data_IF_998243851655
#
_entry.id   IF_998243851655
#
_cell.length_a   1.000
_cell.length_b   1.000
_cell.length_c   1.000
_cell.angle_alpha   90.00
_cell.angle_beta   90.00
_cell.angle_gamma   90.00
#
_symmetry.space_group_name_H-M   'P 1'
#
loop_
_entity.id
_entity.type
_entity.pdbx_description
1 polymer ?
#
# COMPACT_ATOMS: atom_id res chain seq x y z
N UNK A 1 17.25 9.75 13.21
CA UNK A 1 16.33 8.73 13.76
C UNK A 1 15.33 9.19 13.62
N UNK A 2 14.01 8.73 12.23
CA UNK A 2 12.81 9.21 12.11
C UNK A 2 11.99 9.22 13.49
N UNK A 3 11.28 10.23 13.60
CA UNK A 3 10.66 10.35 14.63
C UNK A 3 9.14 11.30 13.94
N UNK A 4 9.28 11.83 13.49
CA UNK A 4 8.03 12.87 12.76
C UNK A 4 7.76 12.09 11.62
N UNK A 5 6.46 11.51 10.82
CA UNK A 5 5.99 10.46 9.66
C UNK A 5 4.88 11.81 9.31
N UNK A 6 5.10 12.25 7.86
CA UNK A 6 3.75 12.85 7.06
C UNK A 6 3.20 11.55 6.45
N UNK A 7 1.45 11.69 6.45
CA UNK A 7 1.30 10.63 5.66
C UNK A 7 -0.04 11.73 5.00
N UNK A 8 0.01 11.33 3.63
CA UNK A 8 -0.76 11.86 2.60
C UNK A 8 -1.71 10.74 2.32
N UNK A 9 -3.02 11.46 2.69
CA UNK A 9 -4.18 10.34 1.88
C UNK A 9 -4.85 9.60 3.17
N UNK A 10 -5.80 10.32 4.12
CA UNK A 10 -6.56 9.42 5.19
C UNK A 10 -7.46 8.20 4.95
N UNK A 11 -7.70 7.61 3.91
CA UNK A 11 -8.02 6.22 3.09
C UNK A 11 -7.70 5.08 4.03
N UNK A 12 -8.18 3.91 3.84
CA UNK A 12 -7.90 2.52 4.39
C UNK A 12 -5.95 2.64 4.73
N UNK A 13 -5.57 2.70 3.49
CA UNK A 13 -4.10 2.55 3.56
C UNK A 13 -2.98 3.57 4.33
N UNK A 14 -3.53 4.78 4.27
CA UNK A 14 -2.84 5.69 4.90
C UNK A 14 -3.43 5.55 6.31
N UNK A 15 -4.23 5.91 7.18
CA UNK A 15 -5.16 5.40 8.28
C UNK A 15 -4.34 4.28 8.75
N UNK A 16 -4.24 3.06 8.22
CA UNK A 16 -3.83 1.78 8.26
C UNK A 16 -1.87 2.57 8.82
N UNK A 17 -1.27 2.96 8.16
CA UNK A 17 0.04 3.59 8.41
C UNK A 17 0.39 4.17 9.11
N UNK A 18 -0.83 5.17 9.59
CA UNK A 18 -0.46 6.28 10.91
C UNK A 18 -1.36 5.39 11.74
N UNK A 19 -1.58 4.41 12.11
CA UNK A 19 -2.55 3.62 12.95
C UNK A 19 -0.52 2.95 13.70
N UNK A 20 -0.27 2.10 12.47
CA UNK A 20 0.96 1.68 13.14
C UNK A 20 2.46 2.36 13.70
N UNK A 21 2.29 3.60 12.56
CA UNK A 21 3.36 4.54 12.85
C UNK A 21 3.18 5.19 14.33
N UNK A 22 2.06 5.69 15.02
CA UNK A 22 1.98 6.33 16.09
C UNK A 22 1.84 5.26 17.91
N UNK A 23 1.30 4.10 17.28
CA UNK A 23 1.37 2.97 18.19
C UNK A 23 3.14 2.93 18.01
N UNK A 24 3.89 2.94 17.45
CA UNK A 24 5.68 2.88 17.14
C UNK A 24 6.22 3.90 18.23
N UNK A 25 5.43 5.11 19.04
CA UNK A 25 5.84 5.86 19.62
C UNK A 25 6.14 7.38 18.87
N UNK A 26 5.98 7.54 17.42
CA UNK A 26 6.44 8.59 16.53
C UNK A 26 5.26 9.23 16.38
N UNK A 27 5.38 10.75 16.21
CA UNK A 27 4.22 11.76 15.90
C UNK A 27 4.02 11.33 14.37
N UNK A 28 2.74 11.70 14.08
CA UNK A 28 2.09 11.59 13.04
C UNK A 28 1.28 12.97 12.37
N UNK A 29 1.46 13.33 11.21
CA UNK A 29 0.63 14.38 10.91
C UNK A 29 -0.29 13.62 9.72
N UNK A 30 -1.23 13.71 9.54
CA UNK A 30 -2.23 12.64 8.49
C UNK A 30 -2.79 13.61 7.60
N UNK A 31 -2.59 13.94 6.20
CA UNK A 31 -2.93 14.86 5.38
C UNK A 31 -4.20 14.09 4.93
N UNK A 32 -5.67 14.80 4.39
CA UNK A 32 -6.51 14.48 3.49
C UNK A 32 -7.07 16.28 2.97
N UNK A 33 -7.64 16.32 1.55
CA UNK A 33 -7.98 16.96 1.10
C UNK A 33 -9.79 17.07 1.78
N UNK A 34 -9.87 16.46 2.06
CA UNK A 34 -11.45 15.91 2.97
C UNK A 34 -11.37 15.62 4.72
N UNK A 35 -11.91 16.58 5.06
CA UNK A 35 -11.86 16.35 6.65
C UNK A 35 -13.02 15.43 6.89
N UNK A 36 -13.94 15.18 5.98
CA UNK A 36 -14.62 13.82 6.88
C UNK A 36 -13.97 12.71 6.17
N UNK A 37 -13.13 12.19 5.08
CA UNK A 37 -12.03 11.22 5.55
C UNK A 37 -11.24 11.22 6.91
N UNK A 38 -10.50 12.48 7.09
CA UNK A 38 -9.93 12.41 8.35
C UNK A 38 -10.40 12.36 9.53
N UNK A 39 -11.66 13.02 9.31
CA UNK A 39 -12.70 12.23 10.75
C UNK A 39 -12.93 10.57 10.44
N UNK A 40 -13.19 10.19 9.64
CA UNK A 40 -13.44 9.02 10.05
C UNK A 40 -12.37 7.71 9.53
N UNK A 41 -10.85 8.24 9.46
CA UNK A 41 -10.01 7.71 9.55
C UNK A 41 -9.21 7.74 10.69
N UNK A 42 -9.45 8.69 11.69
CA UNK A 42 -9.37 8.69 13.01
C UNK A 42 -10.35 7.71 13.74
N UNK A 43 -11.40 7.75 13.71
CA UNK A 43 -12.62 7.36 14.49
C UNK A 43 -12.15 5.56 14.14
N UNK A 44 -11.83 5.06 12.90
CA UNK A 44 -11.36 3.67 12.45
C UNK A 44 -10.23 3.74 13.11
N UNK A 45 -9.21 4.04 13.69
CA UNK A 45 -7.63 3.78 14.04
C UNK A 45 -7.82 3.93 15.41
N UNK A 46 -9.14 4.65 15.86
CA UNK A 46 -9.27 4.31 17.44
C UNK A 46 -10.35 3.10 17.69
N UNK A 47 -11.27 3.00 16.76
CA UNK A 47 -11.82 1.73 16.66
C UNK A 47 -11.12 0.41 16.68
N UNK A 48 -10.16 0.53 15.68
CA UNK A 48 -9.05 -0.77 15.90
C UNK A 48 -8.16 -0.94 16.71
N UNK A 49 -7.69 0.21 17.40
CA UNK A 49 -6.53 0.11 18.48
C UNK A 49 -7.43 -0.46 19.83
N UNK A 50 -8.64 0.28 20.17
CA UNK A 50 -9.10 -0.24 21.15
C UNK A 50 -9.64 -1.84 21.13
N UNK A 51 -10.01 -2.40 20.24
CA UNK A 51 -10.05 -3.49 19.57
C UNK A 51 -8.10 -4.30 19.77
N UNK A 52 -7.69 -4.10 19.58
CA UNK A 52 -6.15 -4.59 19.69
C UNK A 52 -6.29 -4.54 21.74
N UNK A 53 -6.57 -3.55 21.78
CA UNK A 53 -6.41 -3.35 23.42
C UNK A 53 -7.17 -4.71 24.08
N UNK A 54 -8.46 -4.41 23.73
CA UNK A 54 -9.19 -5.81 24.29
C UNK A 54 -9.15 -7.32 24.05
N UNK A 55 -8.12 -7.11 23.26
CA UNK A 55 -6.90 -8.73 23.13
C UNK A 55 -6.17 -8.88 23.35
N UNK A 56 -5.77 -7.68 24.50
CA UNK A 56 -3.95 -7.77 25.04
C UNK A 56 -2.56 -7.45 24.31
N UNK A 57 -3.40 -6.73 23.21
CA UNK A 57 -1.83 -7.05 22.51
C UNK A 57 -1.34 -5.29 22.31
N UNK A 58 -2.00 -4.58 22.91
CA UNK A 58 -1.27 -3.09 23.72
C UNK A 58 -1.89 -2.98 24.62
N UNK A 59 -1.50 -1.67 25.32
CA UNK A 59 -2.21 -1.46 26.51
C UNK A 59 -3.49 -0.03 26.23
N UNK A 60 -4.44 -0.22 27.15
CA UNK A 60 -5.14 1.15 27.11
C UNK A 60 -4.39 2.72 27.05
N UNK A 61 -3.04 2.50 27.69
CA UNK A 61 -2.32 3.61 27.89
C UNK A 61 -1.51 4.23 26.51
N UNK A 62 -1.45 2.62 26.24
CA UNK A 62 -0.40 2.84 24.69
C UNK A 62 -1.55 3.32 23.79
N UNK A 63 -2.58 2.89 23.53
CA UNK A 63 -3.87 3.64 22.61
C UNK A 63 -3.64 5.28 22.63
N UNK A 64 -4.06 5.39 23.77
CA UNK A 64 -4.30 7.14 24.16
C UNK A 64 -3.17 7.98 23.73
N UNK A 65 -2.28 7.47 24.34
CA UNK A 65 -0.51 7.71 23.93
C UNK A 65 -0.80 7.94 22.21
N UNK A 66 -0.92 7.19 21.24
CA UNK A 66 -0.72 6.89 20.46
C UNK A 66 -2.22 7.64 19.40
N UNK A 67 -2.90 7.90 20.07
CA UNK A 67 -4.08 8.96 19.54
C UNK A 67 -3.66 10.21 19.97
N UNK A 68 -2.95 10.11 20.63
CA UNK A 68 -2.35 11.80 21.02
C UNK A 68 -0.70 12.46 20.13
N UNK A 69 -0.39 11.48 19.45
CA UNK A 69 0.20 11.64 18.47
C UNK A 69 -0.13 11.81 17.04
N UNK A 70 -1.15 12.03 16.73
CA UNK A 70 -1.68 12.14 14.89
C UNK A 70 -2.39 13.33 15.31
N UNK A 71 -1.31 14.12 14.22
CA UNK A 71 -2.63 15.66 14.06
C UNK A 71 -2.65 15.36 12.50
N UNK A 72 -4.27 15.85 12.45
CA UNK A 72 -4.56 15.94 11.12
C UNK A 72 -4.71 17.48 10.22
N UNK A 73 -4.56 17.69 9.23
CA UNK A 73 -4.67 18.76 8.39
C UNK A 73 -5.36 18.53 6.96
N UNK A 74 -5.44 19.57 6.55
CA UNK A 74 -5.76 19.67 5.09
C UNK A 74 -5.01 20.61 4.02
N UNK A 75 -3.43 20.81 4.19
CA UNK A 75 -2.42 21.89 4.08
C UNK A 75 -1.29 20.88 4.40
N UNK A 76 -0.82 21.09 3.49
CA UNK A 76 1.10 21.02 3.21
C UNK A 76 1.52 21.62 4.66
N UNK A 77 1.52 22.52 5.60
CA UNK A 77 2.33 23.18 6.44
C UNK A 77 3.30 22.69 7.35
N UNK A 78 2.00 21.38 8.18
CA UNK A 78 2.65 20.21 9.13
C UNK A 78 3.50 19.21 8.25
N UNK A 79 4.29 19.36 7.08
CA UNK A 79 4.81 18.64 6.53
C UNK A 79 6.68 18.95 6.96
N UNK A 80 6.30 20.59 7.19
CA UNK A 80 7.64 21.23 7.41
C UNK A 80 9.10 20.19 8.23
N UNK A 81 8.54 20.23 9.60
CA UNK A 81 9.05 18.91 10.16
C UNK A 81 8.95 17.23 10.23
N UNK A 82 8.69 16.82 9.10
CA UNK A 82 8.76 15.33 9.14
C UNK A 82 10.01 15.30 8.63
N UNK A 83 10.62 13.97 9.32
CA UNK A 83 11.66 13.22 8.72
C UNK A 83 11.33 12.53 7.58
N UNK A 84 10.29 12.01 7.47
CA UNK A 84 9.88 10.84 5.89
C UNK A 84 8.20 11.20 5.89
N UNK A 85 8.25 11.46 4.59
CA UNK A 85 6.25 12.04 3.76
C UNK A 85 6.20 10.70 3.04
N UNK A 86 5.04 9.72 3.43
CA UNK A 86 4.59 8.55 3.20
C UNK A 86 3.16 8.84 2.19
N UNK A 87 2.95 8.77 1.00
CA UNK A 87 2.67 9.25 0.15
C UNK A 87 1.10 7.80 -0.12
N UNK A 88 0.21 7.77 0.43
CA UNK A 88 -1.05 6.69 0.14
C UNK A 88 -2.25 7.44 0.00
N UNK A 89 -2.24 7.85 -1.17
CA UNK A 89 -3.73 9.14 -1.49
C UNK A 89 -4.52 8.57 -2.32
N UNK A 90 -3.59 8.02 -3.59
CA UNK A 90 -4.36 7.18 -5.12
C UNK A 90 -3.76 6.49 -5.68
N UNK A 91 -4.03 5.28 -6.34
CA UNK A 91 -3.29 4.84 -7.47
C UNK A 91 -3.09 5.02 -9.20
N UNK A 92 -3.16 6.44 -9.01
CA UNK A 92 -3.19 7.45 -10.06
C UNK A 92 -2.10 8.11 -10.27
N UNK A 93 -0.96 7.92 -11.28
CA UNK A 93 0.25 8.21 -11.41
C UNK A 93 0.62 10.13 -11.46
N UNK A 94 -0.74 10.56 -12.19
CA UNK A 94 -0.92 11.70 -12.84
C UNK A 94 -0.79 12.67 -11.15
N UNK A 95 -2.20 12.27 -10.58
CA UNK A 95 -2.23 12.70 -8.80
C UNK A 95 -1.08 12.54 -8.18
N UNK A 96 0.04 11.44 -8.05
CA UNK A 96 1.17 11.32 -7.15
C UNK A 96 1.96 12.36 -7.42
N UNK A 97 2.16 12.30 -9.06
CA UNK A 97 3.27 13.52 -9.37
C UNK A 97 3.04 14.52 -8.86
N UNK A 98 1.96 15.43 -9.06
CA UNK A 98 1.00 16.26 -8.84
C UNK A 98 1.21 16.81 -7.19
N UNK A 99 1.08 15.57 -6.60
CA UNK A 99 1.03 16.06 -5.09
C UNK A 99 2.62 15.67 -4.83
N UNK A 100 3.90 15.13 -5.47
CA UNK A 100 4.73 15.39 -5.21
C UNK A 100 5.41 16.29 -5.64
N UNK A 101 5.29 16.99 -6.80
CA UNK A 101 5.73 18.20 -7.18
C UNK A 101 5.43 19.42 -6.21
N UNK A 102 3.97 19.32 -5.94
CA UNK A 102 3.44 20.91 -4.80
C UNK A 102 3.86 20.40 -3.22
N UNK A 103 4.53 18.79 -2.88
CA UNK A 103 4.85 19.63 -1.40
C UNK A 103 6.00 19.76 -1.51
N UNK A 104 7.30 19.67 -2.72
CA UNK A 104 8.62 19.94 -2.36
C UNK A 104 8.56 21.22 -2.02
N UNK A 105 7.90 22.40 -2.11
CA UNK A 105 8.24 23.51 -1.05
C UNK A 105 7.89 23.51 0.30
N UNK A 106 7.33 22.80 0.93
CA UNK A 106 6.69 22.93 2.39
C UNK A 106 8.11 21.61 2.92
N UNK A 107 8.78 21.10 2.48
CA UNK A 107 9.77 20.07 2.89
C UNK A 107 11.31 20.24 3.34
N UNK A 108 11.97 20.05 4.49
CA UNK A 108 13.07 20.37 4.66
C UNK A 108 14.37 19.30 3.75
N UNK A 109 15.33 20.43 3.67
CA UNK A 109 16.18 19.24 3.05
C UNK A 109 16.39 17.70 3.40
N UNK A 110 16.37 17.68 4.87
CA UNK A 110 16.57 16.11 5.30
C UNK A 110 15.37 14.88 4.84
N UNK A 111 14.36 15.85 4.43
CA UNK A 111 12.84 14.41 4.88
C UNK A 111 12.63 13.90 3.47
N UNK A 112 12.82 12.54 3.72
CA UNK A 112 12.28 11.45 2.57
C UNK A 112 11.30 11.62 2.62
N UNK A 113 10.75 10.52 1.11
CA UNK A 113 10.11 10.83 0.36
C UNK A 113 9.82 9.30 0.11
N UNK A 114 8.38 8.63 0.58
CA UNK A 114 8.40 7.08 0.37
C UNK A 114 6.93 7.17 -0.47
N UNK A 115 6.35 6.50 -1.43
CA UNK A 115 4.72 6.14 -1.94
C UNK A 115 4.32 4.74 -1.27
N UNK A 116 3.11 4.69 -1.23
CA UNK A 116 2.70 3.45 -1.01
C UNK A 116 1.89 2.73 -2.34
N UNK A 117 2.67 3.28 -3.30
CA UNK A 117 1.98 2.58 -4.92
C UNK A 117 2.55 1.29 -4.43
N UNK A 118 1.19 0.48 -4.96
CA UNK A 118 1.36 -1.02 -5.74
C UNK A 118 1.97 -1.44 -6.85
N UNK A 119 1.86 -0.68 -7.87
CA UNK A 119 2.34 -1.13 -9.11
C UNK A 119 2.95 0.75 -10.43
N UNK A 120 3.06 1.70 -9.95
CA UNK A 120 3.18 2.57 -10.39
C UNK A 120 4.92 2.72 -9.81
N UNK A 121 5.73 3.00 -11.01
CA UNK A 121 7.15 3.02 -11.09
C UNK A 121 7.76 3.92 -10.32
N UNK A 122 8.41 3.64 -9.29
CA UNK A 122 9.01 4.45 -7.98
C UNK A 122 10.42 5.79 -8.90
N UNK A 123 10.56 5.06 -9.67
CA UNK A 123 11.78 5.69 -10.59
C UNK A 123 11.21 7.03 -11.21
N UNK A 124 10.22 6.85 -11.80
CA UNK A 124 9.36 7.97 -12.73
C UNK A 124 8.97 8.80 -11.60
N UNK A 125 8.15 8.57 -10.89
CA UNK A 125 7.61 9.03 -9.65
C UNK A 125 8.68 10.21 -8.79
N UNK A 126 9.63 9.33 -8.92
CA UNK A 126 10.71 10.36 -8.01
C UNK A 126 11.85 11.21 -8.86
N UNK A 127 11.70 10.81 -10.08
CA UNK A 127 11.99 11.95 -11.40
C UNK A 127 11.29 13.47 -11.69
N UNK A 128 9.90 13.36 -10.36
CA UNK A 128 9.50 14.51 -10.78
C UNK A 128 9.68 15.65 -8.99
N UNK A 129 10.71 14.74 -8.48
CA UNK A 129 11.21 15.45 -7.36
C UNK A 129 12.22 16.36 -6.98
N UNK A 130 12.83 17.42 -6.34
CA UNK A 130 14.18 17.95 -6.15
C UNK A 130 14.83 16.42 -5.22
N UNK A 131 14.33 15.43 -5.13
CA UNK A 131 15.22 14.89 -4.13
C UNK A 131 15.03 13.03 -4.52
N UNK A 132 15.42 12.93 -5.52
CA UNK A 132 15.29 11.44 -6.52
C UNK A 132 16.27 10.42 -5.26
N UNK A 133 17.66 10.99 -5.41
CA UNK A 133 17.92 10.23 -4.24
C UNK A 133 17.50 9.46 -2.99
N UNK A 134 16.78 10.73 -2.63
CA UNK A 134 15.90 10.31 -0.80
C UNK A 134 14.39 9.47 -1.60
N UNK A 135 14.04 9.30 -2.33
CA UNK A 135 12.83 9.06 -2.79
C UNK A 135 12.62 6.92 -2.90
N UNK A 136 12.10 6.57 -2.09
CA UNK A 136 11.51 4.80 -2.37
C UNK A 136 10.32 4.74 -2.43
N UNK A 137 9.59 3.22 -3.12
CA UNK A 137 8.43 2.58 -3.11
C UNK A 137 8.64 2.10 -0.99
N UNK A 138 8.12 2.57 -0.51
CA UNK A 138 6.81 2.02 0.87
C UNK A 138 5.66 1.27 0.74
N UNK A 139 5.88 -0.07 0.42
CA UNK A 139 4.22 -0.72 -0.32
C UNK A 139 4.19 -1.47 0.75
N UNK A 140 3.15 -1.05 1.73
CA UNK A 140 2.13 -1.73 2.96
C UNK A 140 1.05 -2.85 2.27
N UNK A 141 0.91 -3.71 2.90
CA UNK A 141 -0.07 -4.80 2.42
C UNK A 141 -1.43 -4.61 3.30
N UNK A 142 -2.71 -4.68 3.02
CA UNK A 142 -3.68 -4.06 3.32
C UNK A 142 -4.71 -5.62 4.29
N UNK A 143 -4.70 -5.54 5.55
CA UNK A 143 -4.74 -4.59 6.65
C UNK A 143 -3.57 -3.93 7.11
N UNK A 144 -2.86 -2.89 6.64
CA UNK A 144 -1.71 -2.91 7.41
C UNK A 144 -1.24 -2.74 8.77
N UNK A 145 -2.32 -2.85 9.59
CA UNK A 145 -1.51 -3.20 11.28
C UNK A 145 -2.10 -4.91 11.17
N UNK A 146 -2.23 -5.67 10.52
CA UNK A 146 -2.28 -7.12 10.13
C UNK A 146 -1.12 -7.88 9.46
N UNK A 147 -0.86 -7.18 8.28
CA UNK A 147 0.12 -7.56 7.69
C UNK A 147 1.20 -7.48 8.39
N UNK A 148 2.45 -8.19 7.97
CA UNK A 148 4.18 -8.15 8.63
C UNK A 148 4.81 -7.91 7.72
N UNK A 149 4.23 -7.59 6.23
CA UNK A 149 5.35 -7.52 5.34
C UNK A 149 4.92 -5.76 5.05
N UNK A 150 6.43 -5.51 4.44
CA UNK A 150 6.81 -4.03 3.75
C UNK A 150 7.96 -4.62 2.48
N UNK A 151 7.05 -4.26 1.39
CA UNK A 151 8.03 -4.45 0.27
C UNK A 151 8.77 -3.02 0.10
N UNK A 152 9.84 -2.86 0.46
CA UNK A 152 10.63 -1.21 -0.47
C UNK A 152 11.18 -1.92 -1.68
N UNK A 153 10.80 -0.92 -2.39
CA UNK A 153 11.19 -0.69 -3.77
C UNK A 153 12.17 0.55 -3.94
N UNK A 154 13.42 0.03 -4.35
CA UNK A 154 14.54 1.10 -5.03
C UNK A 154 14.40 1.84 -6.34
N UNK A 155 13.78 2.97 -6.38
CA UNK A 155 13.86 3.57 -7.86
C UNK A 155 15.61 3.69 -8.00
N UNK A 156 15.89 4.10 -9.43
CA UNK A 156 17.39 3.59 -10.28
C UNK A 156 17.98 4.83 -9.24
N UNK A 157 17.66 6.03 -8.97
CA UNK A 157 18.32 7.27 -8.01
C UNK A 157 18.33 6.75 -6.16
N UNK A 158 17.52 5.98 -5.98
CA UNK A 158 17.40 6.01 -4.79
C UNK A 158 18.66 5.29 -3.91
N UNK A 159 19.02 6.17 -2.75
CA UNK A 159 20.50 5.93 -2.51
C UNK A 159 20.31 4.85 -1.41
N UNK A 160 21.83 4.26 -1.16
CA UNK A 160 21.51 3.32 -0.13
C UNK A 160 21.31 3.92 1.68
N UNK A 161 21.54 5.12 1.84
CA UNK A 161 21.32 5.78 2.84
C UNK A 161 20.05 5.81 2.86
N UNK A 162 19.41 6.12 2.27
CA UNK A 162 17.61 6.39 2.17
C UNK A 162 17.18 4.89 2.58
N UNK A 163 17.20 3.55 1.50
CA UNK A 163 17.10 2.74 1.89
C UNK A 163 17.32 2.43 2.84
N UNK A 164 18.78 2.34 3.79
CA UNK A 164 18.53 1.30 5.12
C UNK A 164 18.33 2.39 5.86
N UNK A 165 17.57 3.78 5.58
CA UNK A 165 16.75 4.77 6.95
C UNK A 165 15.51 3.91 6.75
N UNK A 166 14.78 3.58 5.87
CA UNK A 166 13.78 3.82 5.57
C UNK A 166 13.33 2.00 5.90
N UNK A 167 14.18 0.83 5.74
CA UNK A 167 14.52 -0.29 6.36
C UNK A 167 14.29 -0.46 7.72
N UNK A 168 15.26 0.21 8.54
CA UNK A 168 15.35 0.50 9.87
C UNK A 168 13.61 1.14 10.75
N UNK A 169 13.63 2.33 9.40
CA UNK A 169 11.88 2.61 10.41
C UNK A 169 10.69 1.20 9.87
N UNK A 170 10.64 0.49 8.94
CA UNK A 170 10.02 -0.54 8.48
C UNK A 170 9.52 -1.54 9.60
N UNK A 171 11.05 -2.34 10.27
CA UNK A 171 11.58 -3.01 11.23
C UNK A 171 10.91 -2.27 12.33
N UNK A 172 11.40 -1.50 12.83
CA UNK A 172 10.76 -0.99 13.92
C UNK A 172 9.04 -0.72 13.76
N UNK A 173 8.35 -0.77 12.97
CA UNK A 173 7.15 -1.12 12.91
C UNK A 173 6.65 -2.47 13.30
N UNK A 174 7.58 -3.02 13.65
CA UNK A 174 7.43 -4.07 13.61
C UNK A 174 7.07 -4.99 12.54
N UNK A 175 7.31 -4.66 11.24
CA UNK A 175 7.75 -5.71 9.91
C UNK A 175 8.70 -6.28 9.77
N UNK A 176 8.52 -6.72 8.43
CA UNK A 176 9.37 -7.97 7.93
C UNK A 176 9.32 -6.81 6.63
N UNK A 177 10.43 -6.55 6.20
CA UNK A 177 10.86 -6.20 4.53
C UNK A 177 11.51 -7.01 3.86
N UNK A 178 10.87 -6.68 2.40
CA UNK A 178 10.80 -7.55 1.35
C UNK A 178 11.95 -6.43 0.46
N UNK A 179 12.85 -6.39 0.17
CA UNK A 179 13.78 -5.64 -0.86
C UNK A 179 13.55 -6.16 -2.27
N UNK A 180 12.97 -5.30 -3.18
CA UNK A 180 12.54 -5.07 -4.77
C UNK A 180 13.16 -3.80 -5.50
N UNK A 181 13.98 -4.25 -7.06
CA UNK A 181 14.06 -3.18 -7.88
C UNK A 181 12.52 -2.58 -8.21
N UNK A 182 12.77 -1.39 -8.83
CA UNK A 182 11.43 -0.75 -9.54
C UNK A 182 11.14 -1.49 -11.00
N UNK A 183 10.54 -2.92 -10.97
CA UNK A 183 9.61 -3.79 -11.83
C UNK A 183 8.17 -3.92 -11.91
N UNK A 184 7.42 -3.83 -12.83
CA UNK A 184 6.40 -3.83 -12.39
C UNK A 184 5.30 -4.66 -11.93
N UNK A 185 5.02 -4.30 -10.88
CA UNK A 185 3.95 -4.98 -9.89
C UNK A 185 4.71 -5.86 -8.91
N UNK A 186 6.16 -5.51 -8.64
CA UNK A 186 7.25 -5.34 -7.72
C UNK A 186 7.59 -7.40 -7.26
N UNK A 187 7.38 -7.86 -6.01
CA UNK A 187 7.06 -8.84 -6.39
C UNK A 187 6.14 -9.53 -5.53
N UNK A 188 5.24 -9.40 -4.79
CA UNK A 188 4.19 -10.19 -4.43
C UNK A 188 2.99 -9.76 -5.76
N UNK A 189 2.37 -8.96 -6.29
CA UNK A 189 1.35 -8.70 -6.81
C UNK A 189 2.18 -9.80 -8.57
N UNK A 190 3.42 -9.43 -8.62
CA UNK A 190 3.67 -9.60 -10.12
C UNK A 190 3.28 -11.47 -10.00
N UNK A 191 3.48 -12.04 -8.58
CA UNK A 191 3.79 -13.43 -9.00
C UNK A 191 2.29 -13.88 -8.51
N UNK A 192 1.51 -13.11 -6.88
CA UNK A 192 0.09 -13.21 -7.10
C UNK A 192 -0.89 -13.07 -8.42
N UNK A 193 -0.92 -12.12 -8.54
CA UNK A 193 -1.65 -12.09 -9.52
C UNK A 193 -1.91 -12.69 -11.07
N UNK A 194 -0.92 -13.04 -11.74
CA UNK A 194 -0.60 -14.14 -12.70
C UNK A 194 -1.00 -15.23 -12.32
N UNK A 195 -1.04 -15.79 -10.75
CA UNK A 195 -1.61 -16.93 -10.63
C UNK A 195 -3.28 -17.04 -10.47
N UNK A 196 -3.56 -15.90 -10.26
CA UNK A 196 -5.10 -15.59 -9.84
C UNK A 196 -5.86 -15.61 -11.18
N UNK A 197 -4.98 -14.95 -12.03
CA UNK A 197 -5.30 -14.87 -13.48
C UNK A 197 -5.70 -16.37 -13.96
N UNK A 198 -4.31 -16.79 -14.12
CA UNK A 198 -4.36 -18.43 -14.63
C UNK A 198 -5.57 -19.48 -13.43
N UNK A 199 -5.92 -19.44 -12.34
CA UNK A 199 -6.72 -19.72 -11.79
C UNK A 199 -8.37 -19.38 -12.37
N UNK A 200 -8.47 -17.92 -12.77
CA UNK A 200 -9.84 -17.60 -13.71
C UNK A 200 -9.34 -18.47 -14.91
N UNK A 201 -8.70 -18.43 -15.76
CA UNK A 201 -8.03 -19.37 -16.89
C UNK A 201 -8.45 -20.60 -16.65
N UNK A 202 -8.45 -21.56 -16.11
CA UNK A 202 -8.55 -23.13 -15.49
C UNK A 202 -9.92 -22.94 -15.32
N UNK A 203 -10.62 -21.91 -14.78
CA UNK A 203 -12.47 -21.87 -15.06
C UNK A 203 -12.90 -21.47 -16.59
N UNK A 204 -12.38 -20.97 -16.62
CA UNK A 204 -12.81 -20.54 -18.35
C UNK A 204 -12.53 -21.53 -19.69
N UNK A 205 -11.45 -22.41 -19.46
CA UNK A 205 -10.78 -23.07 -20.25
C UNK A 205 -12.01 -24.32 -19.68
N UNK A 206 -12.33 -24.55 -18.38
CA UNK A 206 -13.37 -25.87 -18.19
C UNK A 206 -12.74 -26.78 -17.63
N UNK A 207 -11.26 -26.53 -17.20
CA UNK A 207 -10.24 -27.51 -16.37
C UNK A 207 -11.28 -28.23 -14.82
N UNK A 208 -11.82 -26.93 -14.56
CA UNK A 208 -12.34 -27.45 -13.43
C UNK A 208 -13.41 -26.09 -12.63
N UNK A 209 -14.65 -26.23 -11.96
CA UNK A 209 -15.03 -25.67 -11.20
C UNK A 209 -14.59 -24.70 -10.31
N UNK A 210 -15.00 -23.22 -10.03
CA UNK A 210 -14.95 -21.76 -8.96
C UNK A 210 -14.29 -22.99 -7.67
N UNK A 211 -15.01 -23.72 -6.97
CA UNK A 211 -15.19 -24.29 -6.12
C UNK A 211 -14.03 -25.69 -5.93
N UNK A 212 -13.67 -25.97 -7.33
CA UNK A 212 -12.84 -27.22 -7.53
C UNK A 212 -10.83 -26.60 -7.24
N UNK A 213 -11.07 -25.53 -8.14
CA UNK A 213 -9.88 -25.06 -8.16
C UNK A 213 -9.61 -23.83 -6.74
N UNK A 214 -10.06 -23.48 -6.20
CA UNK A 214 -9.79 -22.70 -4.82
C UNK A 214 -9.50 -24.15 -4.08
N UNK A 215 -10.29 -25.35 -3.37
CA UNK A 215 -9.83 -26.69 -3.19
C UNK A 215 -8.87 -26.87 -3.17
N UNK A 216 -8.51 -27.12 -4.91
CA UNK A 216 -7.37 -27.94 -4.98
C UNK A 216 -6.08 -26.78 -4.46
N UNK A 217 -5.94 -25.23 -4.45
CA UNK A 217 -5.39 -24.43 -3.93
C UNK A 217 -5.02 -24.30 -2.69
N UNK A 218 -5.78 -24.78 -2.13
CA UNK A 218 -5.95 -24.52 -0.70
C UNK A 218 -5.17 -25.56 0.14
N UNK A 219 -5.97 -26.90 -0.56
CA UNK A 219 -5.71 -27.81 0.28
C UNK A 219 -4.13 -28.36 -0.58
N UNK A 220 -4.42 -28.84 -1.86
CA UNK A 220 -3.19 -28.95 -2.45
C UNK A 220 -1.88 -28.60 -2.40
N UNK A 221 -1.90 -26.97 -2.26
CA UNK A 221 -0.78 -25.77 -2.05
C UNK A 221 -0.75 -25.54 -1.13
N UNK A 222 -1.57 -25.47 0.45
CA UNK A 222 -1.38 -25.70 1.61
C UNK A 222 -1.64 -23.79 1.76
N UNK A 223 -3.00 -23.02 0.30
CA UNK A 223 -2.62 -21.65 0.54
C UNK A 223 -3.90 -21.37 1.53
N UNK A 224 -3.83 -20.05 1.88
CA UNK A 224 -4.74 -20.07 3.30
C UNK A 224 -5.90 -19.62 2.93
N UNK A 225 -6.26 -19.08 1.29
CA UNK A 225 -7.39 -19.21 0.65
C UNK A 225 -7.51 -19.45 -0.39
N UNK A 226 -8.51 -20.11 -1.04
CA UNK A 226 -8.48 -20.21 -2.55
C UNK A 226 -7.93 -18.53 -3.55
N UNK A 227 -7.33 -19.32 -4.53
CA UNK A 227 -7.11 -17.95 -5.46
C UNK A 227 -8.16 -16.58 -6.14
N UNK A 228 -9.21 -17.60 -6.49
CA UNK A 228 -10.53 -17.19 -7.09
C UNK A 228 -11.33 -16.25 -5.69
N UNK A 229 -11.34 -16.75 -4.61
CA UNK A 229 -11.96 -15.87 -3.23
C UNK A 229 -11.03 -15.49 -2.77
N UNK A 230 -9.72 -15.38 -3.21
CA UNK A 230 -8.85 -14.39 -3.05
C UNK A 230 -8.72 -13.02 -4.21
N UNK A 231 -9.32 -13.36 -5.14
CA UNK A 231 -9.87 -12.34 -6.34
C UNK A 231 -11.05 -11.77 -5.45
N UNK A 232 -11.50 -12.11 -5.36
CA UNK A 232 -12.93 -11.33 -5.02
C UNK A 232 -13.06 -10.30 -3.95
N UNK A 233 -12.08 -11.18 -3.00
CA UNK A 233 -11.30 -10.02 -1.44
C UNK A 233 -10.59 -8.82 -1.91
N UNK A 234 -9.62 -8.66 -3.27
CA UNK A 234 -8.93 -8.23 -3.52
C UNK A 234 -9.80 -7.34 -4.91
N UNK A 235 -10.80 -7.52 -5.27
CA UNK A 235 -11.70 -6.67 -6.44
C UNK A 235 -10.62 -7.59 -7.97
N UNK A 236 -12.19 -7.81 -8.72
CA UNK A 236 -11.69 -7.76 -9.56
C UNK A 236 -11.03 -7.22 -10.75
N UNK A 237 -11.61 -5.95 -10.32
CA UNK A 237 -11.16 -4.07 -10.94
C UNK A 237 -9.51 -4.09 -10.74
N UNK A 238 -8.94 -4.16 -9.56
CA UNK A 238 -7.70 -4.31 -9.22
C UNK A 238 -6.73 -5.19 -9.69
N UNK A 239 -7.68 -6.47 -9.58
CA UNK A 239 -6.33 -7.59 -10.51
C UNK A 239 -6.25 -7.37 -12.25
N UNK A 240 -7.00 -6.56 -12.39
CA UNK A 240 -7.12 -6.58 -13.90
C UNK A 240 -5.92 -5.23 -13.88
N UNK A 241 -6.10 -4.35 -13.43
CA UNK A 241 -5.49 -3.04 -13.17
C UNK A 241 -3.91 -3.61 -13.52
N UNK A 242 -3.64 -4.19 -12.50
CA UNK A 242 -2.06 -4.60 -12.25
C UNK A 242 -1.76 -5.65 -13.37
N UNK A 243 -2.84 -6.57 -13.70
CA UNK A 243 -2.64 -7.21 -14.92
C UNK A 243 -2.24 -6.58 -15.92
N UNK A 244 -2.64 -5.20 -16.33
CA UNK A 244 -2.74 -4.06 -16.96
C UNK A 244 -1.13 -3.50 -17.24
N UNK A 245 -1.19 -3.28 -15.91
CA UNK A 245 0.69 -2.75 -15.75
C UNK A 245 1.42 -3.55 -15.84
N UNK A 246 1.26 -4.45 -15.84
CA UNK A 246 2.20 -5.99 -16.34
C UNK A 246 2.62 -5.52 -17.84
N UNK A 247 1.39 -6.72 -18.26
CA UNK A 247 1.15 -6.56 -19.91
C UNK A 247 1.79 -5.22 -20.78
N UNK A 248 1.40 -4.21 -20.27
CA UNK A 248 2.00 -2.58 -20.67
C UNK A 248 3.96 -2.64 -20.54
N UNK A 249 3.77 -3.01 -19.34
CA UNK A 249 5.13 -2.39 -18.84
C UNK A 249 5.93 -3.39 -18.90
N UNK A 250 5.70 -5.26 -19.29
CA UNK A 250 6.59 -6.04 -19.58
C UNK A 250 6.56 -6.23 -21.15
N UNK A 251 5.65 -6.00 -21.48
CA UNK A 251 5.34 -6.44 -23.22
C UNK A 251 5.45 -7.71 -23.47
N UNK A 252 5.09 -8.37 -22.92
CA UNK A 252 4.65 -10.15 -22.28
C UNK A 252 3.47 -10.39 -22.54
N UNK A 253 3.13 -11.33 -23.48
CA UNK A 253 1.61 -12.07 -23.73
C UNK A 253 1.74 -12.79 -22.56
N UNK A 254 2.45 -13.33 -21.85
CA UNK A 254 1.88 -14.00 -20.50
C UNK A 254 1.43 -13.38 -19.44
N UNK A 255 1.11 -12.01 -19.55
CA UNK A 255 0.46 -10.99 -18.13
C UNK A 255 -1.06 -11.06 -19.06
N UNK A 256 -1.05 -11.45 -19.94
CA UNK A 256 -2.38 -11.00 -20.99
C UNK A 256 -3.42 -11.07 -19.50
N UNK A 257 -4.39 -10.35 -18.99
CA UNK A 257 -5.62 -10.75 -18.94
C UNK A 257 -6.52 -11.85 -19.73
N UNK A 258 -7.14 -12.62 -18.55
CA UNK A 258 -8.25 -13.45 -18.71
C UNK A 258 -9.26 -12.86 -19.06
N UNK A 259 -9.98 -13.40 -20.61
CA UNK A 259 -11.40 -12.60 -21.18
C UNK A 259 -12.13 -12.27 -19.58
N UNK A 260 -12.44 -13.17 -18.71
CA UNK A 260 -13.93 -12.90 -17.89
C UNK A 260 -13.07 -11.95 -17.06
N UNK A 261 -12.02 -11.79 -16.75
CA UNK A 261 -11.27 -10.80 -15.78
C UNK A 261 -11.77 -9.21 -16.53
N UNK A 262 -11.31 -9.40 -17.66
CA UNK A 262 -11.29 -8.34 -18.61
C UNK A 262 -12.96 -7.75 -18.63
N UNK A 263 -13.80 -9.14 -18.55
CA UNK A 263 -15.23 -8.33 -19.06
C UNK A 263 -15.96 -8.72 -17.87
N UNK A 264 -15.65 -8.73 -16.68
CA UNK A 264 -16.40 -7.94 -15.18
C UNK A 264 -16.92 -7.33 -14.86
N UNK A 265 -15.96 -6.43 -15.08
CA UNK A 265 -15.51 -4.93 -14.29
C UNK A 265 -16.57 -3.87 -15.60
N UNK A 266 -16.97 -4.36 -16.28
CA UNK A 266 -17.71 -3.82 -18.11
C UNK A 266 -19.16 -4.16 -17.36
N UNK A 267 -19.58 -4.95 -17.21
CA UNK A 267 -20.98 -5.80 -17.10
C UNK A 267 -21.22 -5.58 -15.71
N UNK A 268 -20.57 -5.64 -14.63
CA UNK A 268 -21.34 -5.98 -13.31
C UNK A 268 -20.66 -5.07 -12.22
N UNK A 269 -21.63 -3.82 -11.59
CA UNK A 269 -21.31 -3.35 -10.18
C UNK A 269 -20.35 -4.21 -9.38
N UNK A 270 -19.08 -4.22 -8.99
CA UNK A 270 -18.55 -4.38 -7.90
C UNK A 270 -19.33 -3.81 -7.19
N UNK A 271 -19.82 -5.11 -6.09
CA UNK A 271 -20.51 -4.57 -4.55
C UNK A 271 -19.42 -4.51 -3.70
N UNK A 272 -18.49 -3.34 -3.88
CA UNK A 272 -17.80 -3.78 -2.38
C UNK A 272 -18.54 -3.43 -0.84
N UNK A 273 -19.07 -4.34 -0.99
CA UNK A 273 -19.91 -4.67 0.60
C UNK A 273 -18.08 -5.28 1.64
N UNK A 274 -17.83 -4.09 2.10
CA UNK A 274 -16.75 -4.47 3.66
C UNK A 274 -17.40 -4.00 4.74
#
# INVERSE_FOLDING_TARGET
MIENVGIIGAGQMGGGIAHVVSLSGRKVYLLDIDQGLLTGSIQTIEKNMARQASRGKVSEDDVTAALSRIETGTDYSGFSNCDIVIEAATENEDVKRKIFEEISGFLSDHTLLATNTSSISITRLASTTDRPEKFIGMHFFNPVPVMQLVELIKGIATSQETFKTVKALSESLGKTVAEAEDFPAFIVNRILVPMINEAVYAVYEGVGTVSSVDIGLRLGANHPMGPLQLADFIGLDTCLSVMQVMYAGLADPKYRPCPPVSYTHLTLPTNREV
#
